data_IF_260549232305
#
_entry.id   IF_260549232305
#
_cell.length_a   1.000
_cell.length_b   1.000
_cell.length_c   1.000
_cell.angle_alpha   90.00
_cell.angle_beta   90.00
_cell.angle_gamma   90.00
#
_symmetry.space_group_name_H-M   'P 1'
#
loop_
_entity.id
_entity.type
_entity.pdbx_description
1 polymer ?
#
# COMPACT_ATOMS: atom_id res chain seq x y z
N UNK A 1 -27.16 -1.31 -28.09
CA UNK A 1 -26.51 -2.81 -26.79
C UNK A 1 -25.52 -2.19 -26.66
N UNK A 2 -24.85 -2.75 -28.30
CA UNK A 2 -23.26 -2.51 -27.91
C UNK A 2 -22.21 -1.36 -28.32
N UNK A 3 -23.04 -0.71 -29.04
CA UNK A 3 -22.38 0.84 -29.02
C UNK A 3 -22.28 1.15 -28.36
N UNK A 4 -23.73 1.26 -27.15
CA UNK A 4 -23.99 1.75 -25.84
C UNK A 4 -22.73 1.40 -24.61
N UNK A 5 -22.31 0.52 -25.18
CA UNK A 5 -21.76 -0.49 -23.98
C UNK A 5 -20.06 0.17 -24.33
N UNK A 6 -19.60 -0.01 -25.55
CA UNK A 6 -18.72 0.72 -25.84
C UNK A 6 -18.04 2.62 -25.88
N UNK A 7 -19.64 2.73 -25.45
CA UNK A 7 -19.50 4.55 -25.25
C UNK A 7 -19.25 4.58 -23.63
N UNK A 8 -19.96 3.99 -23.33
CA UNK A 8 -19.88 3.97 -21.52
C UNK A 8 -18.04 3.36 -21.04
N UNK A 9 -17.24 2.66 -21.76
CA UNK A 9 -15.86 1.47 -21.40
C UNK A 9 -15.23 3.21 -22.23
N UNK A 10 -15.58 3.66 -23.41
CA UNK A 10 -14.50 4.79 -23.65
C UNK A 10 -14.54 6.00 -22.65
N UNK A 11 -16.25 6.35 -22.06
CA UNK A 11 -16.04 7.24 -20.69
C UNK A 11 -15.38 7.08 -19.68
N UNK A 12 -15.44 5.74 -18.68
CA UNK A 12 -14.82 5.28 -18.00
C UNK A 12 -13.70 5.76 -18.26
N UNK A 13 -12.68 4.87 -19.14
CA UNK A 13 -11.34 4.98 -19.24
C UNK A 13 -10.93 6.40 -19.70
N UNK A 14 -11.65 7.47 -20.06
CA UNK A 14 -11.40 8.67 -20.26
C UNK A 14 -11.27 9.48 -18.53
N UNK A 15 -12.57 9.65 -18.32
CA UNK A 15 -12.87 10.10 -16.22
C UNK A 15 -11.12 9.34 -15.58
N UNK A 16 -10.80 8.27 -16.01
CA UNK A 16 -9.87 7.61 -15.06
C UNK A 16 -8.51 8.14 -15.61
N UNK A 17 -8.12 7.85 -16.97
CA UNK A 17 -7.11 8.49 -17.36
C UNK A 17 -7.34 10.39 -16.60
N UNK A 18 -8.26 11.19 -16.46
CA UNK A 18 -8.60 12.37 -16.33
C UNK A 18 -8.24 12.83 -14.71
N UNK A 19 -8.64 11.81 -14.02
CA UNK A 19 -8.38 11.35 -12.41
C UNK A 19 -6.94 11.56 -12.41
N UNK A 20 -5.78 10.16 -13.29
CA UNK A 20 -4.57 10.28 -13.31
C UNK A 20 -3.75 11.87 -13.26
N UNK A 21 -4.19 12.27 -14.12
CA UNK A 21 -4.00 13.30 -14.93
C UNK A 21 -3.94 14.55 -13.41
N UNK A 22 -5.08 14.28 -13.29
CA UNK A 22 -5.57 15.51 -11.99
C UNK A 22 -4.54 15.18 -10.93
N UNK A 23 -4.63 13.83 -10.66
CA UNK A 23 -3.51 13.37 -9.47
C UNK A 23 -2.34 13.85 -9.53
N UNK A 24 -1.70 13.64 -10.67
CA UNK A 24 -0.49 14.05 -10.57
C UNK A 24 -0.01 15.46 -10.62
N UNK A 25 -0.79 16.19 -11.60
CA UNK A 25 -1.12 17.83 -11.51
C UNK A 25 -0.70 18.32 -10.19
N UNK A 26 -1.97 17.51 -9.33
CA UNK A 26 -1.91 17.99 -7.96
C UNK A 26 -0.61 17.24 -6.90
N UNK A 27 0.26 16.56 -7.22
CA UNK A 27 1.09 15.69 -6.59
C UNK A 27 2.71 16.76 -6.88
N UNK A 28 2.57 17.56 -8.32
CA UNK A 28 3.50 18.32 -8.44
C UNK A 28 3.62 20.09 -8.43
N UNK A 29 2.10 19.88 -7.50
CA UNK A 29 2.02 21.04 -6.94
C UNK A 29 2.50 21.44 -5.84
N UNK A 30 1.59 20.12 -4.85
CA UNK A 30 2.64 19.66 -3.79
C UNK A 30 3.88 19.71 -3.18
N UNK A 31 4.47 19.23 -4.02
CA UNK A 31 5.98 19.28 -4.15
C UNK A 31 6.64 20.39 -4.81
N UNK A 32 6.16 20.80 -5.41
CA UNK A 32 6.73 22.33 -5.42
C UNK A 32 6.29 23.03 -4.38
N UNK A 33 5.70 23.69 -3.83
CA UNK A 33 5.27 24.21 -2.23
C UNK A 33 5.85 23.88 -1.36
N UNK A 34 5.69 22.75 -1.26
CA UNK A 34 7.00 22.36 -0.23
C UNK A 34 8.22 22.30 -0.39
N UNK A 35 8.50 22.12 -1.13
CA UNK A 35 10.44 22.44 -1.51
C UNK A 35 10.51 23.94 -1.81
N UNK A 36 9.60 25.18 -2.16
CA UNK A 36 9.38 26.16 -2.06
C UNK A 36 9.71 26.72 -0.53
N UNK A 37 8.99 26.32 0.09
CA UNK A 37 8.57 26.54 1.41
C UNK A 37 9.80 25.98 2.70
N UNK A 38 10.19 24.96 1.96
CA UNK A 38 11.51 24.68 3.01
C UNK A 38 12.55 25.50 2.48
N UNK A 39 12.64 25.53 1.44
CA UNK A 39 13.94 26.54 0.90
C UNK A 39 14.05 27.95 1.30
N UNK A 40 12.47 28.45 1.46
CA UNK A 40 12.59 29.58 2.51
C UNK A 40 12.98 29.88 3.32
N UNK A 41 12.19 28.64 4.34
CA UNK A 41 12.68 28.36 5.48
C UNK A 41 14.52 28.20 5.90
N UNK A 42 14.99 27.09 5.38
CA UNK A 42 16.55 27.56 5.13
C UNK A 42 17.32 28.37 4.96
N UNK A 43 16.61 29.14 4.05
CA UNK A 43 17.44 30.82 4.14
C UNK A 43 17.50 31.43 5.03
N UNK A 44 16.59 31.60 5.70
CA UNK A 44 16.21 32.02 7.00
C UNK A 44 16.47 31.76 8.19
N UNK A 45 17.72 30.31 8.63
CA UNK A 45 18.00 29.69 9.29
C UNK A 45 19.24 30.24 9.75
N UNK A 46 19.66 30.29 11.42
CA UNK A 46 20.74 30.88 11.80
C UNK A 46 21.87 30.18 11.57
N UNK A 47 22.72 30.11 11.56
CA UNK A 47 24.54 29.78 11.15
C UNK A 47 24.28 28.65 12.53
N UNK A 48 24.20 28.97 13.76
CA UNK A 48 24.58 27.84 14.94
C UNK A 48 23.47 26.60 14.36
N UNK A 49 22.59 27.06 13.64
CA UNK A 49 21.54 25.57 13.20
C UNK A 49 22.15 24.87 12.24
N UNK A 50 22.70 25.34 11.49
CA UNK A 50 23.18 24.97 10.17
C UNK A 50 24.88 23.69 10.55
N UNK A 51 25.54 24.59 11.90
CA UNK A 51 26.82 24.18 11.76
C UNK A 51 26.85 22.45 11.81
N UNK A 52 25.62 22.42 12.62
CA UNK A 52 25.25 20.64 13.14
C UNK A 52 24.76 19.74 12.28
N UNK A 53 24.29 20.40 11.18
CA UNK A 53 23.43 19.53 10.19
C UNK A 53 24.42 19.01 9.03
N UNK A 54 24.37 18.01 8.78
CA UNK A 54 25.19 17.20 7.79
C UNK A 54 24.56 17.67 6.52
N UNK A 55 25.33 17.91 5.19
CA UNK A 55 24.72 18.68 4.29
C UNK A 55 23.85 17.79 3.20
N UNK A 56 24.18 15.96 3.40
CA UNK A 56 24.13 14.97 2.81
C UNK A 56 21.98 14.52 3.63
N UNK A 57 21.78 14.68 4.44
CA UNK A 57 20.83 14.93 5.36
C UNK A 57 19.43 15.56 4.98
N UNK A 58 20.05 17.09 4.69
CA UNK A 58 20.08 18.24 4.26
C UNK A 58 19.08 17.71 2.93
N UNK A 59 19.53 17.47 1.72
CA UNK A 59 19.50 17.15 0.30
C UNK A 59 18.79 15.83 0.12
N UNK A 60 18.71 15.02 1.50
CA UNK A 60 17.61 13.98 1.47
C UNK A 60 16.50 14.15 1.55
N UNK A 61 16.60 15.69 2.64
CA UNK A 61 15.06 15.89 3.05
C UNK A 61 14.42 16.68 1.78
N UNK A 62 15.27 17.71 1.40
CA UNK A 62 14.57 18.37 0.17
C UNK A 62 14.01 17.01 -0.89
N UNK A 63 14.74 15.90 -1.36
CA UNK A 63 14.57 15.54 -2.51
C UNK A 63 13.13 13.86 -1.58
N UNK A 64 14.05 13.42 -0.72
CA UNK A 64 13.28 12.01 -0.14
C UNK A 64 12.01 12.54 0.67
N UNK A 65 12.22 13.13 1.83
CA UNK A 65 11.06 13.27 2.25
C UNK A 65 9.92 13.75 2.19
N UNK A 66 10.47 15.50 0.99
CA UNK A 66 8.95 15.92 -0.25
C UNK A 66 8.24 15.06 -0.82
N UNK A 67 9.21 13.96 -1.06
CA UNK A 67 8.59 12.94 -2.06
C UNK A 67 7.01 11.77 -1.62
N UNK A 68 7.94 11.78 -0.50
CA UNK A 68 7.08 11.14 0.90
C UNK A 68 6.12 11.50 0.98
N UNK A 69 5.88 12.63 1.34
CA UNK A 69 4.79 13.40 1.60
C UNK A 69 3.74 13.49 0.61
N UNK A 70 4.61 13.88 -0.49
CA UNK A 70 3.76 14.03 -1.79
C UNK A 70 2.66 12.54 -1.93
N UNK A 71 3.48 11.32 -1.99
CA UNK A 71 2.90 10.02 -2.28
C UNK A 71 2.07 9.90 -0.66
N UNK A 72 2.35 10.29 0.40
CA UNK A 72 1.11 10.23 1.62
C UNK A 72 -0.03 10.95 0.69
N UNK A 73 0.03 12.19 0.38
CA UNK A 73 -1.63 12.68 -0.20
C UNK A 73 -1.95 11.85 -1.67
N UNK A 74 -1.16 11.57 -2.63
CA UNK A 74 -1.77 11.01 -4.02
C UNK A 74 -1.92 9.97 -3.55
N UNK A 75 -1.31 8.97 -3.28
CA UNK A 75 -1.44 7.64 -3.94
C UNK A 75 -2.12 6.79 -2.08
N UNK A 76 -1.56 7.86 -1.10
CA UNK A 76 -2.46 7.63 -0.11
C UNK A 76 -4.01 8.00 0.43
N UNK A 77 -3.86 9.13 1.32
CA UNK A 77 -5.39 9.61 1.31
C UNK A 77 -6.30 9.99 0.54
N UNK A 78 -5.92 10.63 -0.80
CA UNK A 78 -6.72 10.59 -2.19
C UNK A 78 -7.41 9.33 -2.47
N UNK A 79 -6.39 8.42 -2.40
CA UNK A 79 -7.02 6.91 -2.84
C UNK A 79 -7.62 6.41 -2.35
N UNK A 80 -7.22 6.11 -0.92
CA UNK A 80 -7.94 5.77 0.17
C UNK A 80 -9.56 6.35 0.00
N UNK A 81 -9.80 7.15 0.12
CA UNK A 81 -10.96 8.39 -0.11
C UNK A 81 -11.64 7.61 -1.16
N UNK A 82 -11.01 7.90 -2.52
CA UNK A 82 -11.85 7.48 -3.50
C UNK A 82 -12.29 6.06 -3.78
N UNK A 83 -11.36 4.84 -3.12
CA UNK A 83 -11.82 3.17 -3.04
C UNK A 83 -12.59 2.98 -1.82
N UNK A 84 -12.94 4.37 -0.71
CA UNK A 84 -14.04 4.13 -0.08
C UNK A 84 -15.32 5.14 -0.57
N UNK A 85 -15.34 5.54 -1.52
CA UNK A 85 -16.73 6.04 -2.48
C UNK A 85 -16.88 4.83 -3.25
N UNK A 86 -16.00 4.03 -4.41
CA UNK A 86 -16.25 3.10 -4.58
C UNK A 86 -16.98 1.91 -3.92
N UNK A 87 -16.28 1.65 -2.62
CA UNK A 87 -17.14 0.46 -1.91
C UNK A 87 -18.36 0.71 -1.98
N UNK A 88 -18.33 1.97 -1.34
CA UNK A 88 -20.35 2.48 -1.05
C UNK A 88 -21.04 2.55 -2.55
N UNK A 89 -20.59 2.90 -3.55
CA UNK A 89 -20.96 2.83 -4.88
C UNK A 89 -21.73 1.68 -5.38
N UNK A 90 -20.35 0.60 -4.77
CA UNK A 90 -20.38 -0.62 -4.99
C UNK A 90 -21.74 -1.41 -4.39
N UNK A 91 -21.93 -1.50 -3.09
CA UNK A 91 -23.01 -1.29 -1.86
C UNK A 91 -24.25 -0.74 -1.94
N UNK A 92 -24.31 0.00 -2.99
CA UNK A 92 -25.62 0.70 -2.82
C UNK A 92 -26.07 0.35 -4.07
N UNK A 93 -25.21 -0.21 -5.28
CA UNK A 93 -25.70 -0.40 -6.62
C UNK A 93 -26.50 -2.35 -6.54
N UNK A 94 -25.35 -2.98 -5.54
CA UNK A 94 -26.05 -4.80 -5.46
C UNK A 94 -27.33 -4.18 -4.30
N UNK A 95 -27.66 -3.25 -3.39
CA UNK A 95 -28.47 -3.52 -2.49
C UNK A 95 -30.03 -2.90 -3.33
N UNK A 96 -29.70 -2.20 -4.35
CA UNK A 96 -30.74 -1.97 -5.39
C UNK A 96 -30.92 -3.09 -6.17
N UNK A 97 -30.11 -3.85 -6.57
CA UNK A 97 -30.23 -5.47 -7.52
C UNK A 97 -30.55 -6.83 -6.80
N UNK A 98 -30.38 -6.58 -5.55
CA UNK A 98 -30.43 -7.59 -4.74
C UNK A 98 -29.74 -7.99 -3.23
N UNK A 99 -30.79 -7.69 -2.70
CA UNK A 99 -30.74 -7.14 -0.88
C UNK A 99 -29.86 -8.35 -0.11
N UNK A 100 -30.57 -9.63 -0.62
CA UNK A 100 -29.62 -10.71 0.07
C UNK A 100 -28.29 -10.44 -0.15
N UNK A 101 -27.90 -10.46 -1.18
CA UNK A 101 -26.29 -10.32 -1.09
C UNK A 101 -25.90 -8.53 -0.88
N UNK A 102 -26.27 -7.70 -0.73
CA UNK A 102 -26.03 -6.82 -0.33
C UNK A 102 -25.79 -7.12 1.65
N UNK A 103 -26.84 -7.21 2.18
CA UNK A 103 -26.40 -8.17 3.54
C UNK A 103 -25.34 -9.01 3.56
N UNK A 104 -25.09 -9.95 2.99
CA UNK A 104 -24.00 -10.92 2.77
C UNK A 104 -22.61 -10.52 2.59
N UNK A 105 -22.40 -9.45 1.76
CA UNK A 105 -21.31 -8.31 1.32
C UNK A 105 -21.33 -7.58 3.21
N UNK A 106 -22.20 -6.49 3.24
CA UNK A 106 -21.99 -5.92 4.29
C UNK A 106 -21.88 -6.56 5.80
N UNK A 107 -21.53 -8.07 5.91
CA UNK A 107 -21.56 -8.69 7.03
C UNK A 107 -19.88 -9.11 6.53
N UNK A 108 -19.79 -9.62 5.73
CA UNK A 108 -18.33 -9.95 5.11
C UNK A 108 -16.95 -8.50 5.03
N UNK A 109 -17.63 -7.65 4.60
CA UNK A 109 -16.77 -6.29 4.98
C UNK A 109 -15.95 -5.63 5.88
N UNK A 110 -16.69 -5.87 7.17
CA UNK A 110 -15.81 -5.53 8.44
C UNK A 110 -15.39 -6.55 8.71
N UNK A 111 -15.69 -8.32 8.32
CA UNK A 111 -14.51 -8.87 8.79
C UNK A 111 -13.35 -8.89 8.08
N UNK A 112 -13.33 -8.43 6.93
CA UNK A 112 -12.23 -8.12 5.80
C UNK A 112 -12.10 -7.43 6.58
N UNK A 113 -12.54 -6.38 6.84
CA UNK A 113 -11.22 -5.15 7.51
C UNK A 113 -10.93 -5.69 8.54
N UNK A 114 -11.23 -6.16 9.62
CA UNK A 114 -10.70 -6.73 11.18
C UNK A 114 -9.42 -7.06 10.85
N UNK A 115 -9.94 -8.73 9.42
CA UNK A 115 -8.58 -9.39 9.65
C UNK A 115 -7.22 -8.39 8.78
N UNK A 116 -7.46 -7.58 7.73
CA UNK A 116 -6.61 -6.87 7.52
C UNK A 116 -5.88 -5.85 8.04
N UNK A 117 -6.71 -5.44 9.19
CA UNK A 117 -6.66 -4.30 10.07
C UNK A 117 -5.47 -5.27 11.81
N UNK A 118 -5.77 -6.57 11.65
CA UNK A 118 -4.85 -7.38 12.30
C UNK A 118 -3.44 -7.84 11.57
N UNK A 119 -3.31 -8.26 10.14
CA UNK A 119 -2.61 -8.58 9.55
C UNK A 119 -1.27 -7.63 9.58
N UNK A 120 -2.39 -6.55 8.77
CA UNK A 120 -1.16 -4.83 8.67
C UNK A 120 -0.34 -4.51 10.24
N UNK A 121 -1.13 -4.66 11.34
CA UNK A 121 -0.18 -4.20 12.72
C UNK A 121 0.92 -5.18 13.02
N UNK A 122 1.08 -6.67 12.35
CA UNK A 122 1.75 -7.33 12.59
C UNK A 122 2.96 -7.02 11.58
N UNK A 123 2.78 -7.04 10.03
CA UNK A 123 3.09 -6.49 8.98
C UNK A 123 3.85 -5.12 9.43
N UNK A 124 3.47 -3.90 9.80
CA UNK A 124 3.92 -3.01 10.37
C UNK A 124 4.98 -2.90 11.24
N UNK A 125 4.75 -3.83 12.29
CA UNK A 125 5.64 -4.12 13.32
C UNK A 125 7.39 -5.28 12.58
N UNK A 126 6.85 -5.76 11.76
CA UNK A 126 8.27 -6.56 11.19
C UNK A 126 8.72 -5.58 10.04
N UNK A 127 8.25 -4.49 9.58
CA UNK A 127 8.91 -3.50 8.80
C UNK A 127 9.49 -2.82 9.22
N UNK A 128 9.03 -2.22 10.50
CA UNK A 128 9.85 -1.24 11.58
C UNK A 128 11.28 -1.65 11.71
N UNK A 129 11.19 -3.41 12.42
CA UNK A 129 12.23 -4.15 12.82
C UNK A 129 13.56 -4.23 11.49
N UNK A 130 12.58 -4.76 10.29
CA UNK A 130 13.41 -4.85 8.99
C UNK A 130 14.66 -3.24 9.01
N UNK A 131 13.72 -2.05 9.21
CA UNK A 131 14.63 -1.44 8.57
C UNK A 131 15.41 -0.71 9.55
N UNK A 132 15.56 -0.80 11.35
CA UNK A 132 16.29 -1.12 12.01
C UNK A 132 17.59 -2.00 11.31
N UNK A 133 17.49 -3.06 11.25
CA UNK A 133 18.20 -3.80 11.13
C UNK A 133 19.24 -3.57 9.98
N UNK A 134 18.55 -3.39 8.48
CA UNK A 134 18.93 -2.76 7.26
C UNK A 134 20.02 -1.47 7.58
N UNK A 135 19.34 -0.44 8.35
CA UNK A 135 19.84 0.80 8.93
C UNK A 135 20.88 0.44 9.63
N UNK A 136 21.48 -0.49 10.24
CA UNK A 136 22.89 -0.69 11.14
C UNK A 136 23.64 -1.22 10.13
N UNK A 137 22.96 -2.38 9.81
CA UNK A 137 24.20 -2.80 8.51
C UNK A 137 24.99 -1.91 7.23
N UNK A 138 23.81 -1.22 6.83
CA UNK A 138 24.20 -0.18 6.21
C UNK A 138 25.12 1.25 6.93
N UNK A 139 24.72 1.67 8.46
CA UNK A 139 25.80 2.46 8.27
C UNK A 139 26.81 1.99 8.84
N UNK A 140 27.40 0.95 9.13
CA UNK A 140 28.64 -0.08 9.68
C UNK A 140 29.83 0.27 8.17
N UNK A 141 29.20 0.37 7.25
CA UNK A 141 29.78 0.06 6.12
C UNK A 141 30.32 1.75 6.03
N UNK A 142 30.09 2.94 5.98
CA UNK A 142 30.42 3.86 5.61
C UNK A 142 31.69 4.24 7.23
N UNK A 143 31.12 3.70 8.31
CA UNK A 143 31.28 3.99 9.39
C UNK A 143 33.32 3.14 9.29
N UNK A 144 33.43 2.10 9.01
CA UNK A 144 34.41 0.85 8.82
C UNK A 144 35.02 1.54 7.81
N UNK A 145 35.04 2.12 6.72
CA UNK A 145 35.38 2.74 5.82
C UNK A 145 36.51 4.31 6.06
N UNK A 146 35.59 5.37 6.99
CA UNK A 146 35.93 6.03 7.61
C UNK A 146 37.13 5.86 8.61
N UNK A 147 37.18 4.73 9.22
CA UNK A 147 38.02 4.36 10.44
C UNK A 147 39.00 3.61 9.58
N UNK A 148 39.29 2.41 8.48
CA UNK A 148 39.87 1.75 7.83
C UNK A 148 41.14 1.79 8.35
N UNK A 149 42.16 3.45 8.36
CA UNK A 149 43.04 3.58 8.89
C UNK A 149 43.39 3.06 10.79
N UNK A 150 42.66 3.21 11.26
CA UNK A 150 42.72 2.97 12.94
C UNK A 150 42.47 1.33 12.61
N UNK A 151 41.64 0.51 11.84
CA UNK A 151 41.24 -0.68 11.80
C UNK A 151 42.87 -1.39 11.56
N UNK A 152 43.20 -0.74 10.51
CA UNK A 152 44.07 -1.81 10.29
C UNK A 152 45.45 -1.46 11.32
N UNK A 153 45.65 -0.29 11.80
CA UNK A 153 46.43 0.01 12.92
C UNK A 153 46.51 -0.73 13.86
N UNK A 154 45.66 -1.42 14.52
CA UNK A 154 44.96 -1.95 15.67
C UNK A 154 44.91 -3.87 15.35
N UNK A 155 45.25 -4.26 13.92
CA UNK A 155 44.89 -5.28 13.14
C UNK A 155 43.64 -5.46 13.62
N UNK A 156 42.51 -4.92 13.45
CA UNK A 156 40.70 -5.25 13.79
C UNK A 156 40.16 -5.63 12.92
N UNK A 157 40.54 -6.36 11.96
CA UNK A 157 39.58 -6.29 10.18
C UNK A 157 39.28 -7.64 10.83
N UNK A 158 39.25 -8.53 11.17
CA UNK A 158 38.50 -9.84 11.25
C UNK A 158 37.18 -9.27 12.35
N UNK A 159 37.71 -8.96 13.57
CA UNK A 159 36.14 -8.54 14.19
C UNK A 159 35.63 -7.41 13.78
N UNK A 160 35.88 -6.68 12.42
CA UNK A 160 34.97 -5.73 12.13
C UNK A 160 33.91 -6.46 10.66
N UNK A 161 34.77 -7.74 10.48
CA UNK A 161 34.23 -8.51 9.32
C UNK A 161 32.66 -9.44 9.93
N UNK A 162 33.41 -9.66 11.27
CA UNK A 162 32.47 -10.65 12.24
C UNK A 162 31.37 -10.01 12.45
N UNK A 163 31.33 -8.60 13.04
CA UNK A 163 30.30 -7.81 13.46
C UNK A 163 29.63 -7.23 12.50
N UNK A 164 29.81 -7.14 11.18
CA UNK A 164 28.99 -6.81 10.12
C UNK A 164 28.45 -7.70 9.65
N UNK A 165 29.17 -8.85 9.23
CA UNK A 165 28.30 -10.40 9.45
C UNK A 165 27.11 -10.33 10.31
N UNK A 166 27.38 -10.58 11.50
CA UNK A 166 26.34 -10.02 12.44
C UNK A 166 25.61 -9.12 12.16
N UNK A 167 25.35 -7.92 11.72
CA UNK A 167 24.26 -7.01 11.34
C UNK A 167 23.90 -7.66 10.21
N UNK A 168 24.35 -8.31 8.98
CA UNK A 168 23.83 -8.86 8.03
C UNK A 168 22.63 -10.10 8.02
N UNK A 169 23.11 -10.71 8.63
CA UNK A 169 22.48 -11.95 9.78
C UNK A 169 21.15 -11.72 10.50
N UNK A 170 21.37 -10.41 11.45
CA UNK A 170 20.05 -9.61 11.86
C UNK A 170 19.14 -9.01 10.90
N UNK A 171 19.71 -8.57 10.13
CA UNK A 171 18.78 -7.81 8.47
C UNK A 171 18.21 -9.16 7.55
N UNK A 172 18.91 -10.38 7.47
CA UNK A 172 18.17 -11.56 6.99
C UNK A 172 17.15 -11.82 7.62
N UNK A 173 17.37 -11.93 8.83
CA UNK A 173 16.11 -12.65 9.62
C UNK A 173 15.44 -11.68 9.61
N UNK A 174 15.20 -10.68 9.93
CA UNK A 174 13.91 -9.51 9.67
C UNK A 174 13.63 -9.60 8.52
N UNK A 175 14.24 -9.31 7.36
CA UNK A 175 13.40 -9.42 6.03
C UNK A 175 13.05 -10.98 5.82
N UNK A 176 13.06 -11.73 6.36
CA UNK A 176 12.60 -12.73 6.20
C UNK A 176 11.06 -13.14 6.45
N UNK A 177 11.41 -12.44 8.27
CA UNK A 177 9.98 -12.14 8.79
C UNK A 177 8.86 -11.12 7.95
N UNK A 178 9.61 -10.21 7.48
CA UNK A 178 8.67 -9.47 6.40
C UNK A 178 7.72 -10.18 5.54
N UNK A 179 8.77 -10.47 4.57
CA UNK A 179 8.36 -11.45 3.53
C UNK A 179 7.92 -13.15 3.54
N UNK A 180 7.83 -13.44 5.30
CA UNK A 180 6.39 -14.23 5.15
C UNK A 180 4.98 -13.76 5.19
N UNK A 181 4.73 -12.59 6.08
CA UNK A 181 3.73 -11.47 6.03
C UNK A 181 3.09 -11.43 4.55
N UNK A 182 4.19 -10.64 3.68
CA UNK A 182 3.40 -10.47 2.78
C UNK A 182 3.35 -12.03 1.83
N UNK A 183 4.09 -12.89 1.98
CA UNK A 183 3.79 -14.58 1.32
C UNK A 183 2.64 -14.86 1.68
N UNK A 184 2.42 -14.70 3.28
CA UNK A 184 0.38 -15.40 3.66
C UNK A 184 -0.22 -14.37 2.85
N UNK A 185 -0.30 -13.13 3.30
CA UNK A 185 -1.42 -12.40 2.97
C UNK A 185 -2.45 -12.32 1.71
N UNK A 186 -1.14 -12.27 0.65
CA UNK A 186 -2.22 -11.67 -0.82
C UNK A 186 -2.41 -13.40 -1.26
N UNK A 187 -2.33 -14.29 -1.21
CA UNK A 187 -2.60 -15.94 -0.98
C UNK A 187 -4.41 -15.67 -0.21
N UNK A 188 -3.99 -15.39 0.82
CA UNK A 188 -5.22 -15.38 1.74
C UNK A 188 -6.44 -14.66 1.46
N UNK A 189 -6.09 -13.46 0.82
CA UNK A 189 -7.03 -12.35 0.23
C UNK A 189 -7.69 -13.36 -1.08
N UNK A 190 -6.94 -13.89 -1.99
CA UNK A 190 -6.96 -14.01 -2.63
C UNK A 190 -8.05 -15.48 -2.85
N UNK A 191 -7.45 -16.07 -1.70
CA UNK A 191 -8.47 -17.63 -1.52
C UNK A 191 -10.16 -17.06 -0.56
N UNK A 192 -9.75 -15.39 -0.11
CA UNK A 192 -11.08 -15.06 0.07
C UNK A 192 -11.82 -14.66 -0.45
N UNK A 193 -11.75 -14.09 -1.60
CA UNK A 193 -11.98 -13.41 -2.67
C UNK A 193 -13.16 -15.14 -3.38
N UNK A 194 -12.11 -15.63 -3.75
CA UNK A 194 -12.82 -17.24 -4.21
C UNK A 194 -14.02 -18.12 -3.83
N UNK A 195 -13.81 -17.86 -2.14
CA UNK A 195 -15.26 -18.51 -1.66
C UNK A 195 -16.07 -17.42 -1.72
N UNK A 196 -16.10 -16.06 -1.52
CA UNK A 196 -16.77 -15.28 -1.46
C UNK A 196 -17.94 -15.33 -2.98
N UNK A 197 -17.11 -15.67 -4.29
CA UNK A 197 -17.58 -15.48 -5.59
C UNK A 197 -18.21 -16.98 -5.30
N UNK A 198 -17.77 -18.07 -5.11
CA UNK A 198 -18.21 -19.52 -5.29
C UNK A 198 -19.04 -19.48 -4.61
N UNK A 199 -18.78 -18.43 -3.19
CA UNK A 199 -20.57 -18.95 -2.14
C UNK A 199 -21.80 -18.37 -2.82
N UNK A 200 -21.33 -16.85 -3.32
CA UNK A 200 -22.72 -16.50 -4.53
C UNK A 200 -23.15 -17.30 -5.65
N UNK A 201 -22.34 -18.03 -6.53
CA UNK A 201 -22.39 -18.63 -7.38
C UNK A 201 -23.28 -20.08 -7.11
N UNK A 202 -23.37 -20.85 -5.52
CA UNK A 202 -24.00 -21.80 -5.38
C UNK A 202 -25.61 -21.26 -4.85
N UNK A 203 -25.14 -20.31 -4.35
CA UNK A 203 -26.39 -19.67 -3.91
C UNK A 203 -27.14 -19.20 -4.80
N UNK A 204 -26.60 -18.81 -6.15
CA UNK A 204 -27.22 -18.17 -7.22
C UNK A 204 -28.06 -19.77 -8.10
N UNK A 205 -26.99 -20.65 -7.92
CA UNK A 205 -27.35 -21.94 -8.59
C UNK A 205 -28.47 -22.60 -7.57
N UNK A 206 -28.46 -22.19 -6.52
CA UNK A 206 -29.69 -23.26 -5.71
C UNK A 206 -31.39 -23.14 -6.05
N UNK A 207 -31.47 -24.41 -6.54
CA UNK A 207 -32.69 -24.69 -7.00
C UNK A 207 -34.23 -24.79 -5.68
N UNK A 208 -33.75 -24.34 -4.73
CA UNK A 208 -34.33 -23.87 -3.31
C UNK A 208 -35.24 -22.25 -3.44
N UNK A 209 -36.32 -22.89 -3.74
CA UNK A 209 -37.26 -21.51 -3.74
C UNK A 209 -37.76 -20.37 -3.11
N UNK A 210 -36.74 -20.52 -2.06
CA UNK A 210 -36.74 -19.57 -0.77
C UNK A 210 -35.54 -18.86 -1.33
N UNK A 211 -34.28 -19.74 -0.95
CA UNK A 211 -32.85 -18.60 -1.50
C UNK A 211 -32.91 -18.15 -2.92
N UNK A 212 -33.72 -18.55 -4.41
CA UNK A 212 -34.58 -18.54 -5.39
C UNK A 212 -34.84 -16.68 -4.88
N UNK A 213 -35.81 -16.70 -4.63
CA UNK A 213 -36.54 -15.37 -3.73
C UNK A 213 -35.53 -14.16 -3.57
N UNK A 214 -34.38 -14.55 -2.55
CA UNK A 214 -33.45 -13.43 -1.85
C UNK A 214 -32.34 -13.64 -2.81
N UNK A 215 -32.16 -14.45 -3.57
CA UNK A 215 -30.55 -14.43 -4.04
C UNK A 215 -30.81 -15.11 -5.75
N UNK A 216 -32.15 -14.78 -6.21
CA UNK A 216 -32.57 -15.52 -7.21
C UNK A 216 -32.06 -14.11 -8.63
N UNK A 217 -30.81 -14.51 -9.28
CA UNK A 217 -30.17 -13.82 -10.30
C UNK A 217 -30.26 -13.80 -11.70
N UNK A 218 -30.20 -13.14 -12.62
CA UNK A 218 -30.21 -13.11 -13.86
C UNK A 218 -28.55 -13.82 -14.29
N UNK A 219 -28.42 -14.57 -15.44
CA UNK A 219 -26.81 -15.44 -15.45
C UNK A 219 -25.81 -13.79 -15.68
N UNK A 220 -26.73 -12.76 -16.24
CA UNK A 220 -25.93 -11.00 -16.10
C UNK A 220 -25.73 -10.40 -15.26
N UNK A 221 -26.68 -10.56 -14.17
CA UNK A 221 -26.51 -10.13 -12.68
C UNK A 221 -25.28 -10.72 -12.03
N UNK A 222 -25.65 -12.20 -12.31
CA UNK A 222 -24.65 -13.50 -11.33
C UNK A 222 -22.98 -12.45 -12.05
N UNK A 223 -22.42 -12.43 -13.36
CA UNK A 223 -21.25 -11.85 -13.56
C UNK A 223 -20.85 -10.43 -13.55
N UNK A 224 -21.96 -9.71 -13.19
CA UNK A 224 -21.22 -7.79 -13.10
C UNK A 224 -20.85 -8.40 -11.76
N UNK A 225 -22.10 -8.92 -10.63
CA UNK A 225 -21.56 -9.26 -9.16
C UNK A 225 -20.64 -9.68 -8.64
N UNK A 226 -20.57 -10.81 -9.47
CA UNK A 226 -19.02 -11.48 -9.38
C UNK A 226 -17.57 -10.57 -9.57
N UNK A 227 -17.77 -9.33 -10.50
CA UNK A 227 -17.18 -8.49 -10.83
C UNK A 227 -17.28 -7.23 -9.76
N UNK A 228 -18.40 -7.05 -9.00
CA UNK A 228 -18.20 -6.03 -8.09
C UNK A 228 -17.57 -6.54 -6.85
N UNK A 229 -17.47 -7.75 -6.47
CA UNK A 229 -17.00 -8.46 -5.40
C UNK A 229 -15.11 -8.23 -5.91
N UNK A 230 -14.51 -8.33 -6.74
CA UNK A 230 -13.65 -8.53 -7.02
C UNK A 230 -13.14 -7.42 -6.97
N UNK A 231 -14.07 -6.21 -7.37
CA UNK A 231 -13.53 -4.49 -7.02
C UNK A 231 -13.18 -4.04 -6.10
N UNK A 232 -14.24 -5.03 -4.76
CA UNK A 232 -14.01 -4.62 -3.36
C UNK A 232 -12.68 -5.29 -2.49
N UNK A 233 -12.49 -6.04 -3.60
CA UNK A 233 -10.98 -7.19 -2.67
C UNK A 233 -10.00 -6.26 -3.36
N UNK A 234 -10.23 -5.50 -4.28
CA UNK A 234 -8.86 -4.88 -4.83
C UNK A 234 -8.02 -4.20 -4.07
N UNK A 235 -8.94 -2.72 -3.26
CA UNK A 235 -8.43 -1.84 -2.85
C UNK A 235 -7.73 -2.45 -1.37
N UNK A 236 -8.32 -3.33 -1.23
CA UNK A 236 -7.39 -4.04 0.36
C UNK A 236 -6.43 -4.91 -0.15
N UNK A 237 -6.45 -5.31 -1.17
CA UNK A 237 -4.93 -6.01 -1.47
C UNK A 237 -3.81 -4.82 -1.47
N UNK A 238 -4.29 -3.53 -2.60
CA UNK A 238 -3.43 -2.89 -2.83
C UNK A 238 -3.31 -1.91 -1.70
N UNK A 239 -3.81 -1.91 -0.40
CA UNK A 239 -3.46 -1.43 0.53
C UNK A 239 -1.99 -1.44 1.19
N UNK A 240 -1.33 -2.86 0.89
CA UNK A 240 -0.08 -3.46 1.20
C UNK A 240 1.17 -2.61 0.74
N UNK A 241 0.39 -2.34 -0.41
CA UNK A 241 2.23 -1.62 -1.74
C UNK A 241 1.91 0.12 -0.80
N UNK A 242 0.94 0.22 -0.26
CA UNK A 242 0.69 1.47 -0.42
C UNK A 242 1.00 2.58 0.71
N UNK A 243 1.53 1.53 1.78
CA UNK A 243 2.05 2.17 3.40
C UNK A 243 3.65 1.23 3.22
N UNK A 244 4.59 0.61 2.01
CA UNK A 244 5.49 0.54 1.95
C UNK A 244 6.02 1.93 1.80
N UNK A 245 7.15 2.12 2.68
CA UNK A 245 7.73 3.21 2.69
C UNK A 245 8.87 3.01 1.33
N UNK A 246 8.52 4.05 0.66
CA UNK A 246 9.28 4.31 -0.72
C UNK A 246 11.12 4.19 -0.88
N UNK A 247 11.41 4.34 0.45
CA UNK A 247 13.00 4.34 0.59
C UNK A 247 13.73 3.23 0.88
N UNK A 248 13.50 2.03 0.25
CA UNK A 248 14.22 0.71 -0.35
C UNK A 248 14.81 1.12 -1.98
N UNK A 249 14.33 2.19 -2.79
CA UNK A 249 15.54 2.36 -4.08
C UNK A 249 16.64 3.17 -3.41
#
# INVERSE_FOLDING_TARGET
MIFLYFAMLALTGFMESAREGLLTVFGQKITHALRSSLMEKFICLTSDKLTGLEPGTLASSFVGDVDTVENLFTSGIISMFADACKIISILVVIWFENKGLAVVLLVILPFLFWFTRHVQKNMLAAQIENRKAVGRASGHVPETLHNIRTIHCLGREKYMEERYDTYIGESYQAMERTNFYDAVYSPVILILNAVVVAAVMLLSASGNKMVLTFFGMSAGTAVAVINYISQIFSPVEVLEWRFRPSSLR
#
